data_IF_971933237580
#
_entry.id   IF_971933237580
#
_cell.length_a   1.000
_cell.length_b   1.000
_cell.length_c   1.000
_cell.angle_alpha   90.00
_cell.angle_beta   90.00
_cell.angle_gamma   90.00
#
_symmetry.space_group_name_H-M   'P 1'
#
loop_
_entity.id
_entity.type
_entity.pdbx_description
1 polymer ?
#
# COMPACT_ATOMS: atom_id res chain seq x y z
N UNK A 1 -24.66 -10.21 -11.43
CA UNK A 1 -23.26 -10.21 -12.17
C UNK A 1 -22.52 -9.41 -11.46
N UNK A 2 -21.42 -10.36 -11.13
CA UNK A 2 -20.48 -10.01 -10.22
C UNK A 2 -19.14 -8.92 -11.01
N UNK A 3 -19.00 -7.72 -10.73
CA UNK A 3 -18.32 -7.20 -10.95
C UNK A 3 -17.10 -7.37 -10.77
N UNK A 4 -16.32 -7.74 -12.46
CA UNK A 4 -14.69 -8.27 -12.35
C UNK A 4 -14.27 -6.85 -12.35
N UNK A 5 -13.12 -7.02 -11.65
CA UNK A 5 -11.97 -5.53 -11.27
C UNK A 5 -11.01 -5.88 -11.75
N UNK A 6 -10.68 -4.53 -12.41
CA UNK A 6 -9.29 -4.93 -13.22
C UNK A 6 -8.29 -3.89 -12.45
N UNK A 7 -7.12 -3.70 -12.72
CA UNK A 7 -5.77 -3.63 -12.07
C UNK A 7 -5.96 -2.06 -11.94
N UNK A 8 -6.81 -1.11 -12.52
CA UNK A 8 -6.91 0.24 -11.96
C UNK A 8 -8.03 0.19 -11.20
N UNK A 9 -8.84 -0.70 -11.16
CA UNK A 9 -10.07 -0.94 -9.94
C UNK A 9 -8.99 -0.61 -8.64
N UNK A 10 -8.23 -1.88 -8.33
CA UNK A 10 -7.42 -2.09 -7.18
C UNK A 10 -6.49 -1.49 -7.20
N UNK A 11 -5.81 -0.35 -7.89
CA UNK A 11 -5.06 0.70 -7.80
C UNK A 11 -5.91 2.02 -7.04
N UNK A 12 -7.15 1.77 -7.70
CA UNK A 12 -8.13 3.05 -6.69
C UNK A 12 -8.45 2.90 -5.41
N UNK A 13 -8.29 1.67 -5.41
CA UNK A 13 -8.60 0.60 -3.57
C UNK A 13 -7.43 1.07 -2.77
N UNK A 14 -5.99 0.79 -3.58
CA UNK A 14 -4.85 1.34 -2.76
C UNK A 14 -4.94 2.35 -2.16
N UNK A 15 -4.85 3.27 -3.32
CA UNK A 15 -4.76 4.86 -2.99
C UNK A 15 -5.97 5.54 -2.16
N UNK A 16 -7.12 4.99 -1.99
CA UNK A 16 -8.07 5.39 -1.17
C UNK A 16 -7.67 5.11 0.26
N UNK A 17 -7.16 3.56 0.50
CA UNK A 17 -6.63 3.13 1.71
C UNK A 17 -5.29 3.78 2.01
N UNK A 18 -4.14 4.39 1.20
CA UNK A 18 -3.10 5.17 1.56
C UNK A 18 -3.85 6.81 2.15
N UNK A 19 -4.78 7.58 1.28
CA UNK A 19 -5.72 8.17 2.11
C UNK A 19 -6.21 8.57 2.75
N UNK A 20 -6.82 7.14 3.56
CA UNK A 20 -7.47 7.58 4.35
C UNK A 20 -6.90 8.09 5.60
N UNK A 21 -7.64 8.73 6.89
CA UNK A 21 -6.60 10.11 7.26
C UNK A 21 -6.84 9.15 9.07
N UNK A 22 -7.96 8.91 9.47
CA UNK A 22 -7.96 8.14 10.51
C UNK A 22 -8.20 6.19 10.62
N UNK A 23 -7.98 6.16 11.65
CA UNK A 23 -8.50 4.23 11.74
C UNK A 23 -9.98 4.04 11.35
N UNK A 24 -10.59 4.96 11.85
CA UNK A 24 -12.15 4.83 11.77
C UNK A 24 -12.45 4.77 10.50
N UNK A 25 -11.99 5.76 9.44
CA UNK A 25 -12.12 5.84 8.19
C UNK A 25 -11.60 4.41 7.34
N UNK A 26 -10.35 3.93 8.06
CA UNK A 26 -9.32 2.78 6.86
C UNK A 26 -10.72 1.43 7.86
N UNK A 27 -11.23 1.32 8.46
CA UNK A 27 -11.55 -0.14 9.01
C UNK A 27 -12.89 0.34 7.97
N UNK A 28 -13.70 1.25 8.04
CA UNK A 28 -15.15 1.78 7.14
C UNK A 28 -14.98 1.27 5.46
N UNK A 29 -13.97 1.75 5.38
CA UNK A 29 -13.00 1.73 3.36
C UNK A 29 -12.70 0.17 3.61
N UNK A 30 -12.38 -0.52 4.60
CA UNK A 30 -11.49 -2.02 4.36
C UNK A 30 -13.10 -2.47 4.92
N UNK A 31 -14.08 -2.52 5.29
CA UNK A 31 -15.43 -2.88 5.20
C UNK A 31 -16.24 -3.44 3.34
N UNK A 32 -15.92 -2.04 2.89
CA UNK A 32 -16.82 -1.64 1.71
C UNK A 32 -15.90 -2.35 0.45
N UNK A 33 -14.57 -1.82 0.96
CA UNK A 33 -13.62 -2.87 -0.26
C UNK A 33 -13.99 -4.62 -0.10
N UNK A 34 -14.44 -5.17 1.07
CA UNK A 34 -14.22 -6.27 1.39
C UNK A 34 -15.05 -7.22 1.08
N UNK A 35 -16.70 -5.85 1.13
CA UNK A 35 -18.09 -6.39 0.69
C UNK A 35 -17.74 -6.45 -1.12
N UNK A 36 -16.80 -5.84 -1.70
CA UNK A 36 -16.77 -6.00 -3.32
C UNK A 36 -15.76 -7.00 -3.14
N UNK A 37 -15.28 -8.10 -2.64
CA UNK A 37 -14.17 -9.25 -2.58
C UNK A 37 -12.69 -8.47 -2.69
N UNK A 38 -12.30 -7.01 -2.62
CA UNK A 38 -11.28 -6.56 -3.01
C UNK A 38 -10.77 -6.90 -1.61
N UNK A 39 -9.46 -7.42 -1.18
CA UNK A 39 -8.90 -7.28 0.14
C UNK A 39 -8.20 -6.42 0.38
N UNK A 40 -7.66 -5.41 1.58
CA UNK A 40 -6.89 -4.43 1.84
C UNK A 40 -6.45 -4.16 2.98
N UNK A 41 -5.26 -2.79 3.27
CA UNK A 41 -4.76 -3.15 4.27
C UNK A 41 -3.74 -1.74 4.45
N UNK A 42 -3.67 -0.75 5.03
CA UNK A 42 -2.90 0.14 5.20
C UNK A 42 -1.46 0.30 6.37
N UNK A 43 -0.90 0.99 6.08
CA UNK A 43 0.58 0.78 7.51
C UNK A 43 0.78 2.47 6.98
N UNK A 44 0.58 2.94 8.83
CA UNK A 44 1.11 4.22 8.89
C UNK A 44 2.96 3.96 9.12
N UNK A 45 3.54 5.04 8.55
CA UNK A 45 5.19 5.25 8.72
C UNK A 45 5.58 6.70 8.59
N UNK A 46 6.63 6.87 9.63
CA UNK A 46 6.75 7.95 9.19
C UNK A 46 8.42 8.28 10.30
N UNK A 47 9.27 9.33 9.69
CA UNK A 47 10.84 9.00 10.13
C UNK A 47 11.49 10.10 9.12
N UNK A 48 12.92 9.93 9.14
CA UNK A 48 13.93 10.04 7.93
C UNK A 48 13.95 8.91 7.10
N UNK A 49 13.67 9.51 5.85
CA UNK A 49 13.07 8.63 4.75
C UNK A 49 14.10 7.39 4.55
N UNK A 50 15.18 7.41 4.48
CA UNK A 50 16.39 6.21 4.20
C UNK A 50 16.42 5.75 5.04
N UNK A 51 16.33 5.98 6.23
CA UNK A 51 16.36 4.82 8.06
C UNK A 51 15.33 4.52 8.22
N UNK A 52 13.95 4.75 7.51
CA UNK A 52 12.53 3.82 7.74
C UNK A 52 12.55 2.73 6.79
N UNK A 53 13.32 2.96 5.48
CA UNK A 53 12.92 1.69 4.31
C UNK A 53 12.72 0.64 4.52
N UNK A 54 13.71 -0.23 5.64
CA UNK A 54 13.52 -1.81 6.12
C UNK A 54 12.40 -2.15 6.71
N UNK A 55 12.36 -0.85 8.10
CA UNK A 55 11.10 -1.05 8.81
C UNK A 55 9.58 -1.08 8.01
N UNK A 56 9.56 0.47 6.79
CA UNK A 56 8.36 -0.09 6.36
C UNK A 56 7.56 -1.37 5.56
N UNK A 57 9.16 -1.67 5.04
CA UNK A 57 8.93 -3.32 3.86
C UNK A 57 8.63 -4.13 4.59
N UNK A 58 8.96 -4.46 5.95
CA UNK A 58 8.56 -5.62 6.62
C UNK A 58 7.49 -5.40 7.48
N UNK A 59 7.18 -4.06 7.58
CA UNK A 59 5.42 -3.54 8.38
C UNK A 59 4.87 -3.89 7.51
N UNK A 60 4.82 -3.33 6.03
CA UNK A 60 3.84 -3.44 4.81
C UNK A 60 3.45 -5.05 4.68
N UNK A 61 4.40 -6.17 4.73
CA UNK A 61 4.80 -7.32 4.27
C UNK A 61 3.80 -8.14 5.23
N UNK A 62 4.00 -8.06 6.22
CA UNK A 62 3.53 -8.70 7.88
C UNK A 62 2.00 -8.03 7.82
N UNK A 63 1.83 -6.96 7.69
CA UNK A 63 0.27 -6.37 7.92
C UNK A 63 -0.56 -6.80 6.34
N UNK A 64 -0.06 -7.12 5.48
CA UNK A 64 -0.42 -7.56 3.84
C UNK A 64 -0.91 -9.47 4.52
N UNK A 65 0.13 -10.09 5.01
CA UNK A 65 0.05 -11.95 5.56
C UNK A 65 -1.12 -11.23 6.49
N UNK A 66 -1.28 -10.59 7.91
CA UNK A 66 -2.04 -10.75 8.73
C UNK A 66 -3.70 -10.36 8.49
N UNK A 67 -3.71 -9.58 7.48
CA UNK A 67 -5.11 -9.01 6.74
C UNK A 67 -5.09 -10.27 5.19
N UNK A 68 -4.77 -10.84 5.35
CA UNK A 68 -4.72 -12.10 4.31
C UNK A 68 -4.99 -11.13 2.73
N UNK A 69 -4.17 -10.51 2.52
CA UNK A 69 -4.37 -10.16 1.11
C UNK A 69 -3.40 -10.03 0.27
N UNK A 70 -2.18 -11.10 1.15
CA UNK A 70 -1.50 -12.00 0.42
C UNK A 70 -1.44 -13.48 1.14
N UNK A 71 -1.00 -14.50 0.80
CA UNK A 71 -0.61 -15.56 1.52
C UNK A 71 0.69 -14.93 2.17
N UNK A 72 0.98 -15.62 3.19
CA UNK A 72 2.59 -16.24 4.04
C UNK A 72 3.15 -17.07 3.02
N UNK A 73 3.88 -16.85 2.45
CA UNK A 73 4.87 -17.70 0.98
C UNK A 73 5.94 -16.24 0.42
N UNK A 74 7.52 -16.94 0.33
CA UNK A 74 8.01 -16.25 -0.55
C UNK A 74 7.19 -15.59 -1.66
N UNK A 75 6.65 -15.91 -2.39
CA UNK A 75 6.12 -15.37 -3.30
C UNK A 75 4.95 -13.89 -3.04
N UNK A 76 4.04 -14.15 -2.16
CA UNK A 76 3.46 -12.92 -1.26
C UNK A 76 4.03 -11.68 -1.05
N UNK A 77 5.45 -12.14 -0.18
CA UNK A 77 6.51 -11.37 0.29
C UNK A 77 6.90 -10.43 -0.77
N UNK A 78 7.51 -11.28 -1.64
CA UNK A 78 8.25 -10.75 -2.98
C UNK A 78 7.32 -9.67 -3.83
N UNK A 79 5.89 -10.02 -3.53
CA UNK A 79 5.05 -9.54 -4.45
C UNK A 79 4.99 -7.83 -3.82
N UNK A 80 4.89 -8.16 -2.55
CA UNK A 80 4.69 -6.52 -1.68
C UNK A 80 5.89 -5.95 -2.01
N UNK A 81 7.39 -6.59 -1.61
CA UNK A 81 8.52 -5.54 -1.73
C UNK A 81 8.31 -5.13 -2.64
N UNK A 82 8.39 -5.83 -3.93
CA UNK A 82 8.90 -5.63 -5.06
C UNK A 82 7.97 -4.33 -6.11
N UNK A 83 6.46 -4.45 -5.57
CA UNK A 83 5.33 -3.59 -5.92
C UNK A 83 6.18 -2.06 -4.96
N UNK A 84 6.12 -2.14 -3.86
CA UNK A 84 6.24 -1.06 -2.71
C UNK A 84 7.79 -0.32 -3.36
N UNK A 85 8.74 -1.35 -3.61
CA UNK A 85 9.98 -0.45 -4.09
C UNK A 85 9.74 0.39 -5.19
N UNK A 86 8.91 0.08 -6.11
CA UNK A 86 8.25 0.34 -7.36
C UNK A 86 7.37 1.43 -7.23
N UNK A 87 7.21 1.90 -6.24
CA UNK A 87 6.15 3.44 -5.85
C UNK A 87 7.04 3.58 -4.96
N UNK A 88 7.96 3.33 -4.02
CA UNK A 88 8.68 4.32 -3.45
C UNK A 88 10.03 4.96 -3.88
N UNK A 89 10.18 4.58 -5.62
CA UNK A 89 11.27 4.93 -6.60
C UNK A 89 10.30 6.22 -7.36
N UNK A 90 8.97 6.28 -7.01
CA UNK A 90 8.42 7.48 -7.39
C UNK A 90 8.40 8.73 -6.80
N UNK A 91 8.49 8.13 -5.74
CA UNK A 91 8.48 9.49 -4.31
C UNK A 91 9.78 9.91 -4.21
N UNK A 92 10.93 9.05 -4.26
CA UNK A 92 12.31 9.11 -3.57
C UNK A 92 13.14 10.41 -4.19
N UNK A 93 12.65 11.11 -5.03
CA UNK A 93 13.40 12.21 -5.41
C UNK A 93 13.41 13.65 -4.71
N UNK A 94 12.05 13.17 -3.97
CA UNK A 94 11.69 14.52 -3.49
C UNK A 94 11.60 14.06 -1.87
N UNK A 95 12.02 12.69 -1.43
CA UNK A 95 11.75 12.59 0.31
C UNK A 95 13.64 12.35 0.73
N UNK A 96 14.25 11.63 -0.34
CA UNK A 96 15.91 11.72 0.12
C UNK A 96 16.62 12.72 1.01
N UNK A 97 16.69 12.60 1.84
CA UNK A 97 17.45 13.13 2.99
C UNK A 97 16.52 14.06 3.95
N UNK A 98 14.92 13.93 3.58
CA UNK A 98 14.09 14.43 4.60
C UNK A 98 13.67 13.60 5.30
N UNK A 99 12.69 14.35 6.28
CA UNK A 99 11.88 13.46 6.99
C UNK A 99 10.68 13.65 6.31
N UNK A 100 9.68 12.23 6.57
CA UNK A 100 8.46 11.90 5.88
C UNK A 100 7.60 11.63 7.10
N UNK A 101 6.42 11.69 6.86
CA UNK A 101 5.34 11.02 7.54
C UNK A 101 4.30 10.30 6.20
N UNK A 102 3.56 9.32 6.39
CA UNK A 102 2.59 8.93 5.39
C UNK A 102 1.88 7.61 5.98
N UNK A 103 1.38 7.07 5.06
CA UNK A 103 1.12 5.59 4.53
C UNK A 103 0.67 5.25 3.84
N UNK A 104 0.78 3.91 3.21
CA UNK A 104 1.30 3.35 2.43
C UNK A 104 -0.25 1.97 2.49
N UNK A 105 -1.27 1.94 0.99
CA UNK A 105 -2.32 1.30 1.27
C UNK A 105 -1.60 0.30 -0.15
N UNK A 106 -2.13 -1.20 0.42
CA UNK A 106 -2.40 -2.29 -0.11
C UNK A 106 -3.87 -2.86 -0.31
N UNK A 107 -3.81 -3.04 -1.83
CA UNK A 107 -4.69 -3.73 -2.15
C UNK A 107 -4.74 -5.03 -2.97
N UNK A 108 -5.64 -6.05 -3.02
CA UNK A 108 -5.68 -6.85 -4.26
C UNK A 108 -7.20 -7.89 -3.98
N UNK A 109 -7.08 -7.88 -5.37
CA UNK A 109 -8.25 -8.19 -6.06
C UNK A 109 -7.55 -9.92 -7.16
N UNK A 110 -8.18 -11.03 -6.89
CA UNK A 110 -7.49 -12.02 -7.64
C UNK A 110 -6.02 -11.62 -7.31
N UNK A 111 -5.23 -11.65 -8.52
CA UNK A 111 -4.20 -11.82 -9.51
C UNK A 111 -3.64 -10.43 -9.36
N UNK A 112 -4.85 -9.55 -9.14
CA UNK A 112 -4.10 -8.55 -9.46
C UNK A 112 -3.73 -7.58 -7.69
N UNK A 113 -2.28 -7.23 -7.44
CA UNK A 113 -2.31 -6.63 -6.29
C UNK A 113 -1.37 -5.36 -6.35
N UNK A 114 -2.03 -4.47 -6.00
CA UNK A 114 -1.71 -2.90 -6.05
C UNK A 114 -1.04 -2.19 -4.62
N UNK A 115 0.26 -1.21 -4.54
CA UNK A 115 0.67 -0.68 -3.11
C UNK A 115 0.87 0.70 -3.94
N UNK A 116 0.48 1.84 -3.02
CA UNK A 116 -0.02 3.18 -2.83
C UNK A 116 1.03 3.71 -1.96
N UNK A 117 2.20 4.49 -2.21
CA UNK A 117 2.53 5.20 -1.24
C UNK A 117 2.51 6.21 -1.17
N UNK A 118 1.19 6.75 -0.36
CA UNK A 118 0.87 8.22 0.12
C UNK A 118 2.35 8.98 0.98
N UNK A 119 2.63 10.31 0.96
CA UNK A 119 3.52 10.77 1.96
C UNK A 119 3.95 12.10 1.77
N UNK A 120 3.82 12.72 2.55
CA UNK A 120 4.25 14.44 3.26
C UNK A 120 5.34 13.76 3.15
N UNK A 121 6.65 15.42 2.96
CA UNK A 121 7.56 15.34 3.10
C UNK A 121 7.62 16.90 3.63
N UNK A 122 8.41 17.09 4.69
CA UNK A 122 9.15 17.90 5.61
C UNK A 122 9.83 18.37 5.13
N UNK A 123 9.41 20.03 4.71
CA UNK A 123 10.60 21.21 3.90
C UNK A 123 10.63 21.90 4.49
N UNK A 124 11.37 22.20 5.72
CA UNK A 124 11.65 23.54 7.04
C UNK A 124 9.93 23.82 7.34
N UNK A 125 9.59 24.92 7.02
CA UNK A 125 7.63 24.96 7.50
C UNK A 125 6.95 24.72 6.29
N UNK A 126 7.29 24.15 5.38
CA UNK A 126 6.58 24.00 4.38
C UNK A 126 6.50 22.15 4.26
N UNK A 127 5.23 21.46 3.71
CA UNK A 127 4.90 20.04 3.41
C UNK A 127 4.44 19.96 2.12
N UNK A 128 5.43 19.23 1.37
CA UNK A 128 5.29 18.82 0.02
C UNK A 128 4.60 17.45 0.17
N UNK A 129 3.50 17.28 -0.83
CA UNK A 129 2.90 15.92 -0.68
C UNK A 129 3.15 15.24 -2.13
N UNK A 130 3.60 13.65 -2.31
CA UNK A 130 3.58 12.80 -3.12
C UNK A 130 2.77 11.51 -3.16
N UNK A 131 2.69 11.25 -4.14
CA UNK A 131 2.04 10.03 -4.09
C UNK A 131 3.03 8.53 -5.22
N UNK A 132 3.05 7.61 -4.80
CA UNK A 132 3.56 6.56 -5.71
C UNK A 132 2.60 5.45 -5.42
N UNK A 133 2.57 4.75 -6.66
CA UNK A 133 1.90 3.46 -7.34
C UNK A 133 2.50 2.72 -7.94
N UNK A 134 2.28 1.28 -7.31
CA UNK A 134 2.75 0.00 -8.29
C UNK A 134 1.64 -0.78 -8.36
N UNK A 135 2.19 -1.80 -9.58
CA UNK A 135 1.22 -2.76 -9.62
C UNK A 135 1.58 -4.08 -9.80
N UNK A 136 1.69 -5.47 -9.06
CA UNK A 136 1.97 -6.60 -10.03
C UNK A 136 0.98 -7.65 -10.22
N UNK A 137 1.49 -8.84 -10.68
CA UNK A 137 0.63 -9.48 -10.77
C UNK A 137 1.22 -11.02 -10.12
N UNK A 138 0.16 -11.53 -9.19
CA UNK A 138 0.65 -12.82 -8.37
C UNK A 138 -0.70 -13.96 -8.71
N UNK A 139 -0.56 -15.10 -8.88
CA UNK A 139 -1.76 -16.11 -8.90
C UNK A 139 -2.23 -15.68 -7.55
N UNK A 140 -3.43 -16.48 -7.91
CA UNK A 140 -4.57 -16.62 -6.98
C UNK A 140 -4.34 -17.66 -6.44
N UNK A 141 -4.05 -17.46 -4.81
CA UNK A 141 -3.97 -18.40 -3.86
C UNK A 141 -4.15 -18.32 -2.79
N UNK A 142 -5.10 -17.28 -2.88
CA UNK A 142 -6.14 -17.00 -1.75
C UNK A 142 -7.21 -17.85 -1.67
N UNK A 143 -8.11 -18.69 -0.89
CA UNK A 143 -9.17 -18.64 -0.79
C UNK A 143 -10.22 -18.10 -0.70
N UNK A 144 -11.14 -17.75 -1.69
CA UNK A 144 -12.39 -17.16 -1.59
C UNK A 144 -13.02 -16.71 -0.01
#
# INVERSE_FOLDING_TARGET
>A
MQREFQSADVARAAVRMALSETRADENELKEKLAAQGIRSVAVNFGGKFTDILPKIFESAIVAAQRQHVISDTHVGDGSVLGAMESAIEQVKLMAIGMNVGGKIGIARWKEHLCVAVFVGVGVLHFNEVTIGLAHRVLRNDLTD
#
